data_IF_748876358850
#
_entry.id   IF_748876358850
#
_cell.length_a   1.000
_cell.length_b   1.000
_cell.length_c   1.000
_cell.angle_alpha   90.00
_cell.angle_beta   90.00
_cell.angle_gamma   90.00
#
_symmetry.space_group_name_H-M   'P 1'
#
loop_
_entity.id
_entity.type
_entity.pdbx_description
1 polymer ?
#
# COMPACT_ATOMS: atom_id res chain seq x y z
N UNK A 1 -17.92 -11.32 -13.37
CA UNK A 1 -17.78 -10.17 -13.73
C UNK A 1 -18.33 -9.02 -13.58
N UNK A 2 -18.58 -8.70 -12.40
CA UNK A 2 -18.68 -7.47 -12.08
C UNK A 2 -19.13 -6.34 -12.86
N UNK A 3 -20.04 -5.88 -13.37
CA UNK A 3 -20.29 -4.72 -14.65
C UNK A 3 -19.90 -3.57 -13.82
N UNK A 4 -18.66 -3.08 -13.80
CA UNK A 4 -17.99 -1.83 -13.16
C UNK A 4 -17.71 -0.74 -14.42
N UNK A 5 -19.23 -0.88 -14.96
CA UNK A 5 -18.90 0.63 -15.61
C UNK A 5 -20.61 1.66 -15.63
N UNK A 6 -20.35 1.85 -14.13
CA UNK A 6 -21.56 2.68 -13.32
C UNK A 6 -20.67 3.65 -13.31
N UNK A 7 -21.00 5.07 -14.10
CA UNK A 7 -20.46 6.33 -14.04
C UNK A 7 -21.65 7.21 -13.46
N UNK A 8 -21.05 8.34 -12.06
CA UNK A 8 -21.38 8.49 -11.30
C UNK A 8 -20.81 10.00 -11.24
N UNK A 9 -21.67 10.58 -10.47
CA UNK A 9 -21.33 12.37 -10.02
C UNK A 9 -19.94 12.01 -9.22
N UNK A 10 -19.06 13.28 -9.37
CA UNK A 10 -17.67 13.26 -8.51
C UNK A 10 -17.50 13.13 -7.28
N UNK A 11 -18.83 13.23 -6.36
CA UNK A 11 -19.06 12.61 -5.55
C UNK A 11 -19.56 11.32 -4.99
N UNK A 12 -19.90 10.79 -6.05
CA UNK A 12 -19.71 9.22 -5.87
C UNK A 12 -18.18 8.15 -6.00
N UNK A 13 -17.45 9.19 -7.21
CA UNK A 13 -16.54 8.64 -7.52
C UNK A 13 -15.50 8.26 -5.88
N UNK A 14 -15.97 9.59 -4.78
CA UNK A 14 -14.94 9.98 -3.70
C UNK A 14 -14.84 8.72 -3.31
N UNK A 15 -16.20 7.55 -2.69
CA UNK A 15 -16.40 6.84 -1.76
C UNK A 15 -15.29 5.57 -2.67
N UNK A 16 -15.26 5.24 -3.92
CA UNK A 16 -14.84 4.00 -4.68
C UNK A 16 -13.49 4.21 -4.38
N UNK A 17 -12.80 5.31 -3.39
CA UNK A 17 -11.19 5.66 -3.91
C UNK A 17 -10.78 4.49 -2.58
N UNK A 18 -9.47 4.69 -2.51
CA UNK A 18 -8.84 3.76 -1.03
C UNK A 18 -8.33 4.61 -0.54
N UNK A 19 -7.78 5.51 -0.77
CA UNK A 19 -7.27 6.83 0.59
C UNK A 19 -7.82 7.79 0.44
N UNK A 20 -7.95 8.46 1.61
CA UNK A 20 -8.35 9.63 1.73
C UNK A 20 -7.29 11.29 0.90
N UNK A 21 -5.97 10.79 0.91
CA UNK A 21 -4.98 11.62 0.49
C UNK A 21 -5.00 11.33 -1.40
N UNK A 22 -5.50 10.38 -1.81
CA UNK A 22 -6.09 10.39 -3.19
C UNK A 22 -6.80 10.62 -3.82
N UNK A 23 -8.07 11.26 -3.02
CA UNK A 23 -9.43 11.79 -3.22
C UNK A 23 -9.82 13.08 -3.33
N UNK A 24 -8.28 13.63 -3.72
CA UNK A 24 -8.60 15.23 -4.09
C UNK A 24 -8.91 15.53 -5.05
N UNK A 25 -9.63 16.47 -5.72
CA UNK A 25 -9.70 16.88 -6.85
C UNK A 25 -9.42 18.59 -7.15
N UNK A 26 -8.62 18.46 -8.32
CA UNK A 26 -8.45 19.90 -8.55
C UNK A 26 -9.16 20.20 -9.58
N UNK A 27 -9.82 22.30 -9.67
CA UNK A 27 -10.28 22.56 -10.60
C UNK A 27 -9.69 23.52 -11.18
N UNK A 28 -9.16 23.24 -12.70
CA UNK A 28 -8.51 24.31 -13.64
C UNK A 28 -9.03 25.86 -13.65
N UNK A 29 -10.58 25.64 -13.59
CA UNK A 29 -11.59 26.52 -13.97
C UNK A 29 -11.30 27.78 -12.91
N UNK A 30 -11.54 27.82 -11.42
CA UNK A 30 -11.17 28.53 -10.50
C UNK A 30 -9.93 28.22 -9.24
N UNK A 31 -9.23 27.03 -9.65
CA UNK A 31 -8.05 26.82 -9.20
C UNK A 31 -8.17 26.56 -7.79
N UNK A 32 -9.26 25.94 -7.28
CA UNK A 32 -10.12 25.06 -6.04
C UNK A 32 -9.25 23.74 -6.12
N UNK A 33 -9.54 23.45 -4.60
CA UNK A 33 -8.84 21.85 -4.41
C UNK A 33 -10.83 21.11 -3.88
N UNK A 34 -11.27 20.29 -4.11
CA UNK A 34 -12.26 20.10 -3.80
C UNK A 34 -11.74 18.78 -2.86
N UNK A 35 -12.57 18.73 -1.79
CA UNK A 35 -11.79 17.62 -0.49
C UNK A 35 -13.45 17.19 0.26
N UNK A 36 -13.52 16.30 -0.27
CA UNK A 36 -15.08 15.47 0.11
C UNK A 36 -14.58 14.42 1.62
N UNK A 37 -13.33 14.54 1.90
CA UNK A 37 -13.46 13.36 2.71
C UNK A 37 -12.00 13.54 3.89
N UNK A 38 -11.49 14.91 4.26
CA UNK A 38 -10.25 15.55 4.64
C UNK A 38 -8.99 15.19 4.28
N UNK A 39 -8.73 14.58 2.87
CA UNK A 39 -7.62 14.42 2.28
C UNK A 39 -6.48 15.45 2.49
N UNK A 40 -6.78 16.30 2.44
CA UNK A 40 -5.86 17.76 2.78
C UNK A 40 -5.10 17.80 4.12
N UNK A 41 -6.13 17.96 4.96
CA UNK A 41 -5.47 17.74 6.11
C UNK A 41 -5.01 16.23 6.39
N UNK A 42 -5.31 15.42 5.87
CA UNK A 42 -4.31 13.97 6.22
C UNK A 42 -3.09 14.01 5.50
N UNK A 43 -3.22 14.56 3.78
CA UNK A 43 -1.78 14.56 3.59
C UNK A 43 -1.13 15.50 4.38
N UNK A 44 -1.34 16.97 4.69
CA UNK A 44 -0.71 17.63 5.80
C UNK A 44 0.23 16.98 6.73
N UNK A 45 -0.76 16.13 7.66
CA UNK A 45 -0.33 15.33 8.90
C UNK A 45 0.50 14.15 8.10
N UNK A 46 0.35 13.97 7.04
CA UNK A 46 1.43 12.57 6.82
C UNK A 46 0.58 11.14 7.15
N UNK A 47 -0.61 11.66 7.01
CA UNK A 47 -1.50 10.30 7.39
C UNK A 47 -1.85 9.65 6.35
N UNK A 48 -1.96 8.25 6.51
CA UNK A 48 -2.87 7.60 5.40
C UNK A 48 -4.03 6.83 5.59
N UNK A 49 -4.86 7.34 5.70
CA UNK A 49 -6.47 7.22 6.17
C UNK A 49 -7.57 6.52 5.04
N UNK A 50 -8.15 5.37 5.12
CA UNK A 50 -8.78 4.28 4.37
C UNK A 50 -10.42 5.29 4.29
N UNK A 51 -11.33 5.28 2.98
CA UNK A 51 -12.16 5.54 2.48
C UNK A 51 -12.89 4.47 3.31
N UNK A 52 -13.88 5.12 4.18
CA UNK A 52 -15.19 4.30 4.98
C UNK A 52 -14.42 3.64 5.72
N UNK A 53 -15.22 2.32 6.06
CA UNK A 53 -14.87 1.19 6.96
C UNK A 53 -13.80 0.36 6.66
N UNK A 54 -12.69 0.38 7.42
CA UNK A 54 -11.47 -0.84 7.06
C UNK A 54 -11.83 -1.61 6.61
N UNK A 55 -12.42 -3.11 8.35
CA UNK A 55 -12.45 -4.30 7.77
C UNK A 55 -13.08 -4.37 6.61
N UNK A 56 -14.35 -3.93 6.22
CA UNK A 56 -15.58 -3.82 5.11
C UNK A 56 -14.49 -3.99 3.78
N UNK A 57 -13.59 -2.65 3.95
CA UNK A 57 -13.13 -2.38 2.53
C UNK A 57 -11.95 -3.68 2.49
N UNK A 58 -11.43 -4.02 3.20
CA UNK A 58 -10.33 -5.08 2.93
C UNK A 58 -10.81 -6.56 2.93
N UNK A 59 -12.09 -6.87 2.55
CA UNK A 59 -12.84 -8.00 2.56
C UNK A 59 -13.41 -7.93 1.31
N UNK A 60 -13.72 -6.64 0.71
CA UNK A 60 -14.33 -6.28 -0.65
C UNK A 60 -13.34 -6.54 -1.58
N UNK A 61 -12.14 -6.14 -1.36
CA UNK A 61 -10.64 -5.97 -1.85
C UNK A 61 -9.45 -6.18 -1.09
N UNK A 62 -8.73 -7.67 -0.40
CA UNK A 62 -7.61 -7.61 0.04
C UNK A 62 -6.54 -6.56 -0.32
N UNK A 63 -6.51 -6.59 -1.91
CA UNK A 63 -5.22 -5.85 -2.10
C UNK A 63 -4.95 -4.43 -1.62
N UNK A 64 -6.00 -3.98 -1.42
CA UNK A 64 -5.68 -2.56 -0.06
C UNK A 64 -4.77 -2.88 0.77
N UNK A 65 -4.92 -3.88 1.64
CA UNK A 65 -3.77 -3.93 2.61
C UNK A 65 -2.45 -3.84 2.13
N UNK A 66 -1.99 -4.08 1.14
CA UNK A 66 -0.53 -4.38 0.50
C UNK A 66 -0.66 -2.88 -0.69
N UNK A 67 -1.76 -2.05 -0.81
CA UNK A 67 -1.56 -0.72 -1.32
C UNK A 67 -0.99 0.38 -0.30
N UNK A 68 -1.97 0.11 1.18
CA UNK A 68 -1.52 0.96 2.16
C UNK A 68 -0.40 0.41 3.21
N UNK A 69 0.18 -0.56 2.94
CA UNK A 69 1.66 -1.05 2.98
C UNK A 69 2.49 -0.26 2.27
N UNK A 70 2.16 0.07 0.50
CA UNK A 70 3.20 0.09 -0.13
C UNK A 70 3.08 2.01 -0.42
N UNK A 71 1.94 2.91 0.23
CA UNK A 71 1.97 3.79 0.28
C UNK A 71 2.40 4.24 1.41
N UNK A 72 2.66 3.62 1.86
CA UNK A 72 2.77 3.79 3.91
C UNK A 72 4.36 4.07 3.35
N UNK A 73 5.27 2.89 2.85
CA UNK A 73 6.78 2.69 2.42
C UNK A 73 6.98 3.97 1.12
N UNK A 74 6.65 4.21 0.72
CA UNK A 74 6.79 4.80 -0.73
C UNK A 74 6.43 6.51 -0.09
N UNK A 75 5.64 7.00 0.52
CA UNK A 75 5.66 7.73 0.69
C UNK A 75 6.17 8.24 2.22
N UNK A 76 6.48 7.72 3.27
CA UNK A 76 6.97 7.85 4.19
C UNK A 76 5.43 8.24 5.55
N UNK A 77 4.31 8.15 5.00
CA UNK A 77 2.96 8.79 5.61
C UNK A 77 3.06 7.52 6.42
N UNK A 78 2.30 7.69 8.21
CA UNK A 78 1.80 6.33 8.79
C UNK A 78 0.31 6.21 8.36
N UNK A 79 -0.24 4.99 8.49
CA UNK A 79 -1.42 4.35 8.53
C UNK A 79 -2.24 5.16 9.91
N UNK A 80 -3.48 5.90 9.48
CA UNK A 80 -4.26 5.87 10.78
C UNK A 80 -4.70 4.50 11.17
N UNK A 81 -4.64 4.52 12.45
CA UNK A 81 -5.01 3.46 13.49
C UNK A 81 -6.08 2.69 13.08
N UNK A 82 -7.25 3.24 12.75
CA UNK A 82 -8.63 2.30 12.23
C UNK A 82 -7.97 1.69 10.88
N UNK A 83 -7.38 2.42 10.12
CA UNK A 83 -6.67 1.64 9.00
C UNK A 83 -5.42 0.80 9.37
N UNK A 84 -4.67 0.45 9.91
CA UNK A 84 -3.70 -0.25 10.28
C UNK A 84 -4.17 -1.26 11.01
N UNK A 85 -4.99 -1.51 12.21
CA UNK A 85 -5.36 -2.28 13.44
C UNK A 85 -6.00 -3.49 12.51
N UNK A 86 -6.81 -3.63 11.10
CA UNK A 86 -7.40 -5.08 10.80
C UNK A 86 -6.12 -5.47 9.81
N UNK A 87 -5.26 -4.59 9.49
CA UNK A 87 -4.37 -5.40 8.54
C UNK A 87 -3.83 -6.57 8.52
N UNK A 88 -3.31 -6.90 9.94
CA UNK A 88 -2.55 -7.84 10.77
C UNK A 88 -4.15 -8.83 10.96
N UNK A 89 -4.74 -8.92 11.59
CA UNK A 89 -6.14 -9.67 11.46
C UNK A 89 -6.90 -10.37 10.37
N UNK A 90 -6.69 -9.58 8.83
CA UNK A 90 -7.31 -10.03 7.67
C UNK A 90 -6.46 -10.88 6.71
N UNK A 91 -4.86 -10.18 7.06
CA UNK A 91 -3.80 -11.00 5.98
C UNK A 91 -4.20 -11.71 4.88
N UNK A 92 -4.87 -12.95 6.21
CA UNK A 92 -5.11 -14.15 5.56
C UNK A 92 -5.88 -13.87 4.18
N UNK A 93 -6.69 -13.09 4.28
CA UNK A 93 -7.69 -12.44 2.97
C UNK A 93 -6.75 -12.68 1.21
N UNK A 94 -5.48 -12.33 1.81
CA UNK A 94 -4.86 -11.95 0.06
C UNK A 94 -4.74 -13.81 -0.25
N UNK A 95 -4.79 -14.56 0.42
CA UNK A 95 -4.77 -15.87 0.19
C UNK A 95 -5.54 -16.23 -1.22
N UNK A 96 -7.04 -15.75 -1.43
CA UNK A 96 -7.67 -15.51 -2.23
C UNK A 96 -7.77 -14.86 -3.67
N UNK A 97 -6.83 -13.68 -3.03
CA UNK A 97 -6.48 -12.49 -4.13
C UNK A 97 -5.93 -13.22 -5.66
N UNK A 98 -6.05 -13.46 -6.64
CA UNK A 98 -5.45 -14.14 -7.75
C UNK A 98 -4.15 -13.91 -7.83
N UNK A 99 -2.85 -14.66 -8.27
CA UNK A 99 -1.29 -14.52 -8.20
C UNK A 99 -1.05 -13.46 -9.03
N UNK A 100 -1.74 -13.11 -10.26
CA UNK A 100 -1.18 -11.86 -11.27
C UNK A 100 -1.40 -10.42 -10.67
N UNK A 101 -2.60 -10.14 -9.55
CA UNK A 101 -2.84 -9.23 -9.07
C UNK A 101 -1.59 -9.13 -7.44
N UNK A 102 -1.31 -10.34 -6.93
CA UNK A 102 -0.16 -10.03 -5.79
C UNK A 102 0.93 -9.55 -6.31
N UNK A 103 1.47 -10.42 -7.96
CA UNK A 103 2.37 -10.26 -8.59
C UNK A 103 3.08 -8.88 -8.83
N UNK A 104 1.77 -8.06 -9.42
CA UNK A 104 1.75 -6.41 -10.01
C UNK A 104 2.09 -5.81 -8.84
N UNK A 105 1.39 -5.86 -7.32
CA UNK A 105 1.73 -5.37 -6.34
C UNK A 105 2.62 -5.94 -5.72
N UNK A 106 3.65 -6.85 -5.66
CA UNK A 106 4.38 -7.17 -5.25
C UNK A 106 6.05 -5.91 -6.10
N UNK A 107 5.65 -5.60 -7.19
CA UNK A 107 6.70 -5.38 -8.28
C UNK A 107 6.28 -3.89 -7.83
N UNK A 108 5.50 -3.62 -7.40
CA UNK A 108 5.28 -1.96 -7.14
C UNK A 108 5.94 -1.85 -5.54
N UNK A 109 6.35 -3.04 -5.15
CA UNK A 109 6.51 -2.53 -3.39
C UNK A 109 8.07 -2.55 -3.80
N UNK A 110 8.66 -3.26 -4.79
CA UNK A 110 10.22 -3.62 -4.88
C UNK A 110 11.02 -2.86 -5.76
N UNK A 111 10.02 -2.56 -6.43
CA UNK A 111 10.98 -2.14 -7.98
C UNK A 111 10.47 -0.69 -7.85
N UNK A 112 10.19 0.27 -7.54
CA UNK A 112 9.66 1.60 -7.30
C UNK A 112 10.28 2.39 -6.32
N UNK A 113 11.80 2.18 -6.04
CA UNK A 113 12.91 3.07 -5.43
C UNK A 113 12.53 3.39 -4.03
N UNK A 114 11.74 2.19 -3.41
CA UNK A 114 11.66 2.51 -1.85
C UNK A 114 11.56 0.98 -1.48
N UNK A 115 12.23 -0.29 -1.83
CA UNK A 115 11.89 -1.92 -1.72
C UNK A 115 12.58 -2.14 -0.19
N UNK A 116 13.51 -1.35 0.39
CA UNK A 116 13.97 -1.93 1.66
C UNK A 116 12.67 -1.38 2.84
N UNK A 117 12.21 -0.27 2.33
CA UNK A 117 11.24 0.30 3.29
C UNK A 117 10.01 -0.56 3.30
N UNK A 118 9.80 -0.79 2.17
CA UNK A 118 8.76 -2.20 2.03
C UNK A 118 8.69 -3.06 2.83
N UNK A 119 10.21 -4.15 2.74
CA UNK A 119 10.16 -4.93 3.00
C UNK A 119 10.25 -4.90 4.73
N UNK A 120 10.76 -4.03 5.41
CA UNK A 120 10.17 -3.15 6.65
C UNK A 120 8.73 -3.08 7.47
N UNK A 121 7.87 -2.42 6.24
CA UNK A 121 6.53 -2.29 6.18
C UNK A 121 5.60 -3.55 6.19
N UNK A 122 6.17 -4.49 5.18
CA UNK A 122 5.29 -5.78 5.25
C UNK A 122 5.68 -6.57 6.64
N UNK A 123 6.97 -6.35 7.22
CA UNK A 123 6.95 -7.10 8.37
C UNK A 123 6.54 -6.58 9.07
N UNK A 124 6.59 -5.48 9.96
CA UNK A 124 5.70 -4.69 10.69
C UNK A 124 4.33 -4.66 10.88
N UNK A 125 3.65 -4.96 9.53
CA UNK A 125 2.34 -5.23 9.53
C UNK A 125 2.09 -6.51 9.11
N UNK A 126 2.39 -7.64 9.77
CA UNK A 126 2.54 -9.20 9.29
C UNK A 126 2.13 -9.40 8.13
N UNK A 127 2.45 -8.91 6.82
CA UNK A 127 1.64 -9.02 5.31
C UNK A 127 3.51 -9.91 4.52
N UNK A 128 4.38 -9.93 5.01
CA UNK A 128 4.93 -10.67 4.88
C UNK A 128 5.44 -11.82 4.08
N UNK A 129 4.88 -12.63 5.53
CA UNK A 129 4.52 -13.93 5.63
C UNK A 129 3.49 -14.66 4.65
N UNK A 130 2.39 -13.70 4.33
CA UNK A 130 1.48 -14.17 3.50
C UNK A 130 2.04 -13.78 1.90
N UNK A 131 2.57 -12.67 1.99
CA UNK A 131 3.21 -12.57 0.55
C UNK A 131 4.05 -13.48 0.08
N UNK A 132 5.05 -13.79 1.15
CA UNK A 132 6.15 -14.28 0.44
C UNK A 132 6.73 -15.35 1.60
N UNK A 133 6.31 -16.74 2.01
CA UNK A 133 6.12 -17.28 2.97
C UNK A 133 7.17 -17.95 3.59
N UNK A 134 8.07 -18.61 2.09
CA UNK A 134 9.09 -19.29 2.24
C UNK A 134 10.31 -18.21 2.97
N UNK A 135 10.36 -16.70 2.34
CA UNK A 135 10.79 -15.68 2.57
C UNK A 135 11.45 -15.26 4.09
N UNK A 136 9.64 -14.97 4.30
CA UNK A 136 9.23 -14.50 5.49
C UNK A 136 9.61 -15.48 7.32
N UNK A 137 9.10 -16.50 6.46
CA UNK A 137 9.61 -17.65 7.65
C UNK A 137 11.31 -17.37 7.99
N UNK A 138 11.80 -17.70 6.88
CA UNK A 138 13.57 -17.92 7.01
C UNK A 138 13.70 -16.83 7.55
N UNK A 139 13.30 -15.32 7.22
CA UNK A 139 14.04 -14.54 8.38
C UNK A 139 13.54 -13.96 9.51
N UNK A 140 12.57 -14.87 9.76
CA UNK A 140 12.10 -14.61 11.17
C UNK A 140 13.09 -15.66 11.98
N UNK A 141 13.35 -16.95 11.10
CA UNK A 141 14.32 -18.02 12.07
C UNK A 141 15.58 -17.33 12.22
N UNK A 142 16.24 -16.73 11.24
CA UNK A 142 17.55 -16.34 11.04
C UNK A 142 17.97 -14.67 10.39
N UNK A 143 17.20 -13.79 11.72
CA UNK A 143 17.78 -12.46 11.78
C UNK A 143 19.49 -12.35 11.84
N UNK A 144 19.87 -11.07 11.05
CA UNK A 144 20.71 -10.94 10.78
C UNK A 144 21.76 -11.95 9.65
N UNK A 145 20.82 -12.53 9.00
CA UNK A 145 21.39 -13.68 8.28
C UNK A 145 22.79 -12.92 7.10
N UNK A 146 23.42 -13.94 6.56
CA UNK A 146 24.12 -13.34 5.47
C UNK A 146 23.27 -12.98 4.40
N UNK A 147 21.95 -14.29 4.38
CA UNK A 147 20.99 -13.98 3.34
C UNK A 147 19.90 -12.95 3.48
N UNK A 148 20.12 -12.23 4.54
CA UNK A 148 19.00 -11.00 4.57
C UNK A 148 19.94 -9.62 4.19
N UNK A 149 21.37 -9.75 4.80
CA UNK A 149 22.24 -8.75 3.91
C UNK A 149 22.14 -8.63 2.35
N UNK A 150 22.48 -9.70 2.03
CA UNK A 150 22.46 -9.81 0.52
C UNK A 150 21.17 -9.49 0.53
N UNK A 151 20.18 -9.52 0.83
CA UNK A 151 18.88 -9.02 0.51
C UNK A 151 18.36 -7.60 0.46
N UNK A 152 19.40 -7.29 1.66
CA UNK A 152 18.84 -5.43 1.56
C UNK A 152 19.70 -4.94 0.29
N UNK A 153 21.15 -5.39 0.83
CA UNK A 153 22.28 -4.53 -0.42
C UNK A 153 21.06 -4.98 -1.92
N UNK A 154 20.58 -6.08 -2.45
CA UNK A 154 19.73 -5.71 -3.68
C UNK A 154 19.01 -5.13 -3.70
N UNK A 155 18.25 -4.69 -2.79
CA UNK A 155 17.07 -3.37 -2.26
C UNK A 155 17.40 -2.44 -2.49
N UNK A 156 18.78 -1.76 -1.36
CA UNK A 156 19.57 -0.79 -1.52
C UNK A 156 19.74 -0.08 -2.93
N UNK A 157 20.54 -1.33 -3.71
CA UNK A 157 21.08 -1.03 -4.98
C UNK A 157 19.78 -0.97 -6.10
N UNK A 158 18.53 -1.36 -6.00
CA UNK A 158 17.71 -0.91 -6.55
C UNK A 158 17.16 0.23 -6.26
N UNK A 159 16.97 0.39 -5.47
CA UNK A 159 16.19 2.02 -4.75
C UNK A 159 17.54 2.93 -5.22
N UNK A 160 18.63 2.62 -5.21
CA UNK A 160 19.64 3.38 -5.59
C UNK A 160 19.56 4.10 -7.31
N UNK A 161 19.30 3.10 -8.10
CA UNK A 161 19.01 2.90 -9.19
C UNK A 161 17.74 3.39 -9.72
N UNK A 162 16.54 3.10 -9.65
CA UNK A 162 15.43 3.45 -9.76
C UNK A 162 15.33 5.35 -8.98
N UNK A 163 15.81 5.43 -8.17
CA UNK A 163 15.73 7.46 -7.73
C UNK A 163 16.86 7.79 -8.16
N UNK A 164 18.02 7.28 -9.67
CA UNK A 164 18.86 7.88 -10.23
C UNK A 164 18.22 7.37 -11.75
N UNK A 165 17.15 7.53 -11.45
CA UNK A 165 16.36 6.88 -13.40
C UNK A 165 17.17 6.15 -14.19
N UNK A 166 18.23 5.28 -13.65
CA UNK A 166 18.34 4.10 -13.89
C UNK A 166 18.19 2.97 -14.17
N UNK A 167 17.38 2.48 -14.98
CA UNK A 167 16.38 1.17 -14.90
C UNK A 167 17.31 -0.15 -14.39
#
# INVERSE_FOLDING_TARGET
ILRDNVYGNIDEDVWRRDFSANALYYNIADFSIWDYVGGFEDVQARRLKLIGDPETRYREDPVRMLRAARFEAKLGFHLDPATAEPIGQLRELLAGVPAARLFDETLKLFLTGHGVRSLQVLRDRALLEVLLPNLGRFLARHPGSPVEKLLLCGLENTDARVGADRP
#
